data_IF_851901755809
#
_entry.id   IF_851901755809
#
_cell.length_a   1.000
_cell.length_b   1.000
_cell.length_c   1.000
_cell.angle_alpha   90.00
_cell.angle_beta   90.00
_cell.angle_gamma   90.00
#
_symmetry.space_group_name_H-M   'P 1'
#
loop_
_entity.id
_entity.type
_entity.pdbx_description
1 polymer ?
#
# COMPACT_ATOMS: atom_id res chain seq x y z
N UNK A 1 14.63 -27.07 -14.02
CA UNK A 1 14.99 -25.55 -13.80
C UNK A 1 13.77 -25.08 -13.16
N UNK A 2 14.34 -24.38 -11.84
CA UNK A 2 12.92 -23.62 -11.30
C UNK A 2 13.22 -21.88 -11.88
N UNK A 3 12.04 -21.81 -12.63
CA UNK A 3 12.69 -20.78 -13.71
C UNK A 3 12.49 -19.25 -13.16
N UNK A 4 11.70 -19.02 -12.41
CA UNK A 4 12.69 -17.87 -11.70
C UNK A 4 13.37 -17.30 -10.33
N UNK A 5 13.66 -18.64 -9.90
CA UNK A 5 14.16 -18.99 -8.34
C UNK A 5 15.56 -17.91 -8.31
N UNK A 6 16.37 -17.43 -9.63
CA UNK A 6 17.62 -17.14 -9.73
C UNK A 6 17.05 -15.25 -9.42
N UNK A 7 15.86 -15.04 -10.35
CA UNK A 7 15.49 -13.61 -10.10
C UNK A 7 14.79 -12.77 -8.80
N UNK A 8 14.23 -14.20 -8.06
CA UNK A 8 14.01 -13.79 -6.88
C UNK A 8 14.87 -13.89 -5.95
N UNK A 9 16.01 -14.48 -5.98
CA UNK A 9 17.61 -14.59 -4.98
C UNK A 9 17.91 -12.92 -5.13
N UNK A 10 17.90 -12.54 -6.60
CA UNK A 10 18.45 -11.16 -6.83
C UNK A 10 18.07 -10.15 -6.26
N UNK A 11 16.50 -10.45 -6.39
CA UNK A 11 15.73 -9.52 -5.56
C UNK A 11 16.20 -9.36 -3.83
N UNK A 12 16.37 -10.71 -3.45
CA UNK A 12 16.50 -10.92 -1.99
C UNK A 12 18.29 -10.12 -1.54
N UNK A 13 18.67 -10.14 -2.31
CA UNK A 13 19.61 -9.39 -2.12
C UNK A 13 20.04 -7.62 -2.24
N UNK A 14 18.75 -7.31 -3.28
CA UNK A 14 18.66 -5.72 -3.27
C UNK A 14 17.62 -5.78 -1.88
N UNK A 15 16.78 -6.56 -1.47
CA UNK A 15 16.10 -6.50 -0.10
C UNK A 15 16.87 -6.30 1.40
N UNK A 16 18.07 -7.02 1.11
CA UNK A 16 19.12 -6.44 1.80
C UNK A 16 19.45 -5.05 2.47
N UNK A 17 19.89 -4.54 1.04
CA UNK A 17 20.34 -3.07 1.31
C UNK A 17 18.78 -2.12 1.46
N UNK A 18 18.10 -2.60 1.33
CA UNK A 18 16.76 -1.54 2.21
C UNK A 18 16.55 -1.66 3.44
N UNK A 19 17.06 -3.05 4.27
CA UNK A 19 17.07 -2.89 5.94
C UNK A 19 17.47 -1.61 6.16
N UNK A 20 18.36 -0.90 5.93
CA UNK A 20 18.56 0.78 6.39
C UNK A 20 17.55 1.44 5.86
N UNK A 21 16.94 1.75 5.26
CA UNK A 21 15.92 2.44 4.83
C UNK A 21 14.72 2.00 5.94
N UNK A 22 14.06 0.77 6.32
CA UNK A 22 12.76 0.06 6.48
C UNK A 22 13.08 -1.00 6.94
N UNK A 23 12.79 -1.13 8.39
CA UNK A 23 12.71 -2.49 9.30
C UNK A 23 12.16 -3.76 8.81
N UNK A 24 11.30 -3.40 8.05
CA UNK A 24 9.95 -4.44 6.98
C UNK A 24 11.28 -5.15 5.92
N UNK A 25 12.14 -4.11 5.48
CA UNK A 25 13.27 -5.66 4.68
C UNK A 25 14.07 -6.66 5.28
N UNK A 26 13.92 -6.28 6.72
CA UNK A 26 13.96 -7.44 6.72
C UNK A 26 13.31 -8.90 7.12
N UNK A 27 11.98 -9.00 6.87
CA UNK A 27 10.87 -10.02 6.83
C UNK A 27 11.09 -10.13 5.43
N UNK A 28 11.09 -11.65 5.40
CA UNK A 28 11.08 -11.79 3.94
C UNK A 28 9.45 -12.90 3.85
N UNK A 29 8.77 -12.48 2.30
CA UNK A 29 7.76 -12.68 2.24
C UNK A 29 7.73 -13.78 1.19
N UNK A 30 6.54 -14.85 1.31
CA UNK A 30 6.41 -16.33 0.39
C UNK A 30 6.14 -14.78 -1.38
N UNK A 31 6.96 -15.56 -2.79
CA UNK A 31 6.76 -14.98 -3.80
C UNK A 31 5.87 -15.54 -4.68
N UNK A 32 4.88 -15.75 -4.94
CA UNK A 32 4.21 -16.31 -5.97
C UNK A 32 3.86 -15.74 -7.43
N UNK A 33 4.97 -16.47 -8.53
CA UNK A 33 4.81 -15.88 -9.53
C UNK A 33 3.67 -16.85 -10.55
N UNK A 34 3.22 -15.97 -11.00
CA UNK A 34 2.22 -16.07 -11.79
C UNK A 34 3.01 -16.44 -13.46
N UNK A 35 2.54 -17.43 -14.77
CA UNK A 35 3.41 -17.47 -15.42
C UNK A 35 2.20 -18.66 -16.49
N UNK A 36 1.95 -18.04 -17.22
CA UNK A 36 0.84 -18.68 -18.09
C UNK A 36 -0.47 -19.22 -17.43
N UNK A 37 -0.68 -20.65 -16.97
CA UNK A 37 -2.02 -21.57 -15.96
C UNK A 37 -0.91 -21.71 -15.31
N UNK A 38 0.24 -21.33 -14.56
CA UNK A 38 0.45 -22.04 -13.03
C UNK A 38 0.73 -20.78 -12.46
N UNK A 39 1.24 -21.49 -11.32
CA UNK A 39 1.88 -20.69 -9.87
C UNK A 39 2.67 -20.91 -9.65
N UNK A 40 3.99 -20.03 -9.82
CA UNK A 40 5.33 -20.63 -9.45
C UNK A 40 5.47 -20.40 -7.61
N UNK A 41 5.75 -21.09 -6.63
CA UNK A 41 5.75 -20.11 -5.36
C UNK A 41 7.03 -20.64 -4.54
N UNK A 42 8.10 -19.50 -4.12
CA UNK A 42 8.87 -19.45 -3.43
C UNK A 42 8.71 -18.71 -2.15
N UNK A 43 9.62 -19.60 -1.56
CA UNK A 43 9.62 -18.94 0.17
C UNK A 43 10.71 -19.07 0.85
N UNK A 44 11.19 -18.32 1.91
CA UNK A 44 12.23 -18.05 1.96
C UNK A 44 13.02 -19.00 3.12
N UNK A 45 13.99 -19.37 2.87
CA UNK A 45 14.42 -20.41 3.71
C UNK A 45 15.49 -20.29 4.92
N UNK A 46 15.06 -19.67 6.21
CA UNK A 46 16.19 -19.16 7.62
C UNK A 46 17.27 -20.31 6.98
N UNK A 47 16.86 -21.46 7.11
CA UNK A 47 18.13 -22.25 7.38
C UNK A 47 19.76 -21.96 6.16
N UNK A 48 19.16 -21.90 5.16
CA UNK A 48 20.22 -21.70 3.56
C UNK A 48 20.25 -20.51 3.70
N UNK A 49 19.58 -19.33 4.05
CA UNK A 49 19.39 -17.54 3.75
C UNK A 49 19.37 -16.97 2.43
N UNK A 50 18.45 -18.00 1.76
CA UNK A 50 18.27 -17.91 0.38
C UNK A 50 16.53 -17.94 0.10
N UNK A 51 16.27 -17.65 -0.88
CA UNK A 51 14.70 -18.50 -1.65
C UNK A 51 14.54 -19.76 -1.60
N UNK A 52 13.51 -20.80 -2.04
CA UNK A 52 13.63 -21.57 -2.53
C UNK A 52 12.03 -22.07 -3.05
N UNK A 53 12.52 -22.50 -3.87
CA UNK A 53 10.76 -22.86 -4.69
C UNK A 53 10.07 -24.17 -3.90
N UNK A 54 9.03 -23.66 -3.63
CA UNK A 54 8.45 -24.67 -3.01
C UNK A 54 7.32 -25.63 -3.72
N UNK A 55 7.25 -25.07 -4.49
CA UNK A 55 6.08 -25.65 -5.41
C UNK A 55 5.35 -24.95 -6.98
N UNK A 56 4.84 -25.46 -7.61
CA UNK A 56 4.02 -25.28 -8.64
C UNK A 56 2.70 -26.15 -8.82
N UNK A 57 1.56 -25.37 -8.74
CA UNK A 57 0.34 -25.31 -8.79
C UNK A 57 -0.33 -24.48 -10.19
N UNK A 58 -1.54 -25.25 -11.02
CA UNK A 58 -2.22 -24.50 -11.42
C UNK A 58 -2.87 -23.26 -10.97
N UNK A 59 -3.00 -22.33 -11.83
CA UNK A 59 -3.75 -20.91 -11.77
C UNK A 59 -5.15 -21.32 -11.14
N UNK A 60 -5.42 -20.97 -10.16
CA UNK A 60 -6.57 -21.39 -9.31
C UNK A 60 -6.88 -19.76 -9.02
N UNK A 61 -6.30 -18.91 -8.55
CA UNK A 61 -6.40 -17.53 -7.93
C UNK A 61 -6.97 -16.64 -9.58
N UNK A 62 -6.62 -16.93 -10.95
CA UNK A 62 -6.55 -16.22 -11.73
C UNK A 62 -5.87 -14.65 -12.25
N UNK A 63 -4.52 -15.19 -11.66
CA UNK A 63 -4.04 -13.82 -11.68
C UNK A 63 -3.89 -12.90 -13.05
N UNK A 64 -3.72 -11.79 -13.27
CA UNK A 64 -3.93 -11.08 -14.11
C UNK A 64 -2.79 -10.85 -14.92
N UNK A 65 -2.84 -10.31 -16.92
CA UNK A 65 -1.35 -10.09 -16.65
C UNK A 65 -0.90 -8.63 -16.13
N UNK A 66 0.28 -8.71 -15.97
CA UNK A 66 1.07 -7.62 -15.01
C UNK A 66 0.36 -6.81 -13.47
N UNK A 67 0.07 -8.28 -12.85
CA UNK A 67 -0.30 -8.39 -11.29
C UNK A 67 0.54 -8.17 -10.81
N UNK A 68 0.68 -7.19 -9.80
CA UNK A 68 1.51 -6.74 -8.80
C UNK A 68 0.47 -6.43 -7.36
N UNK A 69 0.01 -7.39 -6.48
CA UNK A 69 -0.26 -7.19 -5.29
C UNK A 69 0.00 -8.66 -4.28
N UNK A 70 -0.31 -8.22 -2.95
CA UNK A 70 -0.07 -8.73 -1.43
C UNK A 70 -1.62 -9.28 -0.99
N UNK A 71 -2.01 -10.66 -1.27
CA UNK A 71 -2.76 -11.26 -0.82
C UNK A 71 -2.13 -12.73 -0.06
N UNK A 72 -3.42 -13.27 0.96
CA UNK A 72 -3.07 -14.42 1.33
C UNK A 72 -3.38 -15.86 -0.02
N UNK A 73 -2.71 -16.58 -0.13
CA UNK A 73 -2.50 -17.36 -0.75
C UNK A 73 -2.69 -18.86 -0.08
N UNK A 74 -4.04 -19.20 -0.26
CA UNK A 74 -4.48 -20.70 0.65
C UNK A 74 -3.40 -21.87 0.20
N UNK A 75 -2.85 -21.63 -1.04
CA UNK A 75 -1.72 -22.97 -1.13
C UNK A 75 -0.69 -22.91 -0.27
N UNK A 76 -0.46 -21.65 0.54
CA UNK A 76 0.33 -21.87 1.53
C UNK A 76 -0.26 -21.54 2.95
N UNK A 77 -1.30 -22.00 3.08
CA UNK A 77 -2.02 -21.97 4.62
C UNK A 77 -2.60 -20.81 4.64
N UNK A 78 -3.04 -19.61 3.70
CA UNK A 78 -3.83 -18.34 3.69
C UNK A 78 -2.24 -17.45 4.46
N UNK A 79 -1.48 -17.38 4.16
CA UNK A 79 0.11 -16.93 3.94
C UNK A 79 -0.13 -15.41 3.31
N UNK A 80 0.12 -14.47 3.58
CA UNK A 80 0.26 -13.29 3.09
C UNK A 80 1.55 -13.60 2.08
N UNK A 81 1.42 -13.59 0.56
CA UNK A 81 2.23 -13.67 -0.44
C UNK A 81 2.02 -12.06 -1.37
N UNK A 82 3.74 -11.88 -1.54
CA UNK A 82 3.44 -10.93 -3.03
C UNK A 82 3.63 -11.74 -3.86
N UNK A 83 2.52 -11.44 -4.88
CA UNK A 83 1.94 -12.20 -6.55
C UNK A 83 2.68 -11.03 -7.24
N UNK A 84 3.22 -11.83 -8.63
CA UNK A 84 3.61 -10.96 -9.48
C UNK A 84 3.64 -11.76 -10.94
N UNK A 85 3.23 -11.31 -12.00
CA UNK A 85 3.88 -11.78 -13.49
C UNK A 85 5.74 -11.52 -13.25
N UNK A 86 5.83 -12.31 -14.43
CA UNK A 86 7.25 -12.42 -15.07
C UNK A 86 8.10 -10.76 -15.15
N UNK A 87 6.78 -9.88 -15.23
CA UNK A 87 7.28 -8.66 -15.46
C UNK A 87 8.28 -7.84 -14.51
N UNK A 88 8.04 -7.95 -13.40
CA UNK A 88 8.75 -7.67 -12.43
C UNK A 88 9.85 -7.49 -11.91
N UNK A 89 10.36 -8.68 -13.08
CA UNK A 89 11.92 -8.73 -13.31
C UNK A 89 13.13 -8.10 -14.02
N UNK A 90 12.00 -6.93 -14.83
CA UNK A 90 12.61 -6.94 -16.30
C UNK A 90 13.69 -5.86 -15.58
N UNK A 91 13.34 -4.71 -15.16
CA UNK A 91 14.54 -3.42 -14.26
C UNK A 91 13.81 -3.12 -13.17
N UNK A 92 15.44 -2.20 -12.58
CA UNK A 92 14.97 -2.07 -11.06
C UNK A 92 13.80 -1.10 -10.75
N UNK A 93 13.22 -0.38 -11.26
CA UNK A 93 11.91 0.07 -11.39
C UNK A 93 10.75 -0.56 -11.04
N UNK A 94 10.67 -1.68 -12.12
CA UNK A 94 9.66 -3.10 -11.65
C UNK A 94 9.72 -3.75 -10.02
N UNK A 95 11.05 -3.75 -9.82
CA UNK A 95 11.54 -4.18 -8.64
C UNK A 95 11.23 -3.84 -7.48
N UNK A 96 11.15 -2.33 -7.83
CA UNK A 96 10.41 -1.35 -6.34
C UNK A 96 9.17 -1.60 -6.07
N UNK A 97 8.22 -1.59 -7.33
CA UNK A 97 7.08 -2.08 -7.27
C UNK A 97 6.68 -3.36 -6.30
N UNK A 98 7.66 -4.32 -6.25
CA UNK A 98 7.34 -5.64 -5.41
C UNK A 98 7.43 -5.59 -4.39
N UNK A 99 8.86 -4.38 -3.98
CA UNK A 99 8.83 -3.93 -2.69
C UNK A 99 7.46 -3.56 -1.80
N UNK A 100 6.99 -2.22 -2.31
CA UNK A 100 5.63 -1.78 -2.65
C UNK A 100 5.09 -3.17 -1.83
N UNK A 101 4.58 -4.14 -2.79
CA UNK A 101 3.81 -5.28 -2.15
C UNK A 101 4.56 -6.02 -0.57
N UNK A 102 5.72 -5.55 -0.91
CA UNK A 102 6.49 -6.27 0.70
C UNK A 102 6.04 -5.69 1.30
N UNK A 103 5.72 -4.62 1.70
CA UNK A 103 5.12 -3.40 2.56
C UNK A 103 3.75 -3.77 2.91
N UNK A 104 2.76 -4.09 1.84
CA UNK A 104 1.11 -4.10 2.61
C UNK A 104 1.42 -5.78 3.07
N UNK A 105 2.37 -6.91 2.62
CA UNK A 105 2.43 -8.18 3.52
C UNK A 105 3.17 -7.46 4.72
N UNK A 106 3.71 -7.36 5.07
CA UNK A 106 4.41 -6.79 6.11
C UNK A 106 3.61 -5.96 6.91
N UNK A 107 2.18 -5.07 6.44
CA UNK A 107 1.41 -4.31 7.16
C UNK A 107 0.44 -5.20 7.99
N UNK A 108 -0.02 -5.96 6.54
CA UNK A 108 -1.41 -6.66 6.98
C UNK A 108 -0.96 -7.82 7.79
N UNK A 109 0.53 -8.37 7.70
CA UNK A 109 0.64 -9.54 9.00
C UNK A 109 0.57 -9.30 9.98
N UNK A 110 0.76 -7.81 10.77
CA UNK A 110 1.40 -6.95 12.07
C UNK A 110 0.26 -5.98 12.27
N UNK A 111 -0.72 -6.03 11.90
CA UNK A 111 -1.84 -4.60 12.00
C UNK A 111 -3.38 -5.42 11.56
N UNK A 112 -3.78 -6.22 11.10
CA UNK A 112 -4.57 -6.79 10.51
C UNK A 112 -5.60 -6.75 12.24
N UNK A 113 -5.14 -7.23 13.17
CA UNK A 113 -6.09 -7.15 14.03
C UNK A 113 -6.09 -6.00 14.93
N UNK A 114 -5.70 -4.87 14.91
CA UNK A 114 -5.13 -3.82 15.35
C UNK A 114 -5.59 -2.69 14.88
N UNK A 115 -5.77 -2.60 13.53
CA UNK A 115 -6.33 -1.59 12.07
C UNK A 115 -7.42 -1.96 11.72
N UNK A 116 -7.20 -2.99 10.81
CA UNK A 116 -7.73 -3.31 9.97
C UNK A 116 -9.43 -3.94 10.26
N UNK A 117 -9.19 -4.69 11.88
CA UNK A 117 -10.47 -5.38 12.05
C UNK A 117 -11.83 -4.40 12.77
N UNK A 118 -10.87 -2.63 13.22
CA UNK A 118 -11.29 -1.81 13.18
C UNK A 118 -12.27 -1.06 12.27
N UNK A 119 -12.20 -1.23 11.26
CA UNK A 119 -12.96 -0.61 10.40
C UNK A 119 -14.12 -1.24 10.03
N UNK A 120 -15.23 -0.05 10.34
CA UNK A 120 -16.57 -0.39 9.91
C UNK A 120 -17.26 -0.74 8.47
N UNK A 121 -16.09 -0.09 7.51
CA UNK A 121 -16.39 -0.16 6.25
C UNK A 121 -15.91 -1.61 5.69
N UNK A 122 -15.60 -2.31 6.19
CA UNK A 122 -14.73 -3.97 6.05
C UNK A 122 -15.66 -4.56 6.82
N UNK A 123 -16.39 -4.53 7.83
CA UNK A 123 -17.07 -4.90 8.55
C UNK A 123 -18.32 -4.96 7.58
N UNK A 124 -19.03 -4.07 6.86
CA UNK A 124 -20.42 -3.73 6.16
C UNK A 124 -19.83 -4.52 4.85
N UNK A 125 -18.46 -4.55 4.31
CA UNK A 125 -18.11 -4.94 3.19
C UNK A 125 -18.32 -6.33 3.36
N UNK A 126 -17.67 -6.79 4.26
CA UNK A 126 -17.83 -8.44 4.58
C UNK A 126 -18.98 -9.11 4.73
N UNK A 127 -20.20 -8.30 5.75
CA UNK A 127 -21.42 -8.72 5.53
C UNK A 127 -21.90 -8.90 4.03
N UNK A 128 -22.33 -7.84 3.50
CA UNK A 128 -22.62 -7.86 1.81
C UNK A 128 -21.53 -9.14 1.02
N UNK A 129 -20.36 -9.83 1.66
CA UNK A 129 -19.79 -10.49 0.68
C UNK A 129 -18.87 -9.99 -0.69
N UNK A 130 -18.53 -8.37 -0.23
CA UNK A 130 -18.06 -7.55 -1.09
C UNK A 130 -16.08 -7.41 -0.68
N UNK A 131 -15.82 -8.67 -1.04
CA UNK A 131 -13.84 -8.91 -0.87
C UNK A 131 -13.17 -7.72 -1.47
N UNK A 132 -13.62 -7.03 -2.70
CA UNK A 132 -13.07 -6.35 -4.00
C UNK A 132 -13.28 -4.63 -2.96
N UNK A 133 -13.74 -4.56 -2.08
CA UNK A 133 -14.24 -3.11 -1.84
C UNK A 133 -13.36 -2.05 -2.14
N UNK A 134 -11.82 -2.47 -1.76
CA UNK A 134 -10.80 -1.81 -1.77
C UNK A 134 -10.58 -1.09 -3.02
N UNK A 135 -10.68 -1.95 -4.07
CA UNK A 135 -10.58 -1.56 -5.34
C UNK A 135 -11.87 -0.94 -5.81
N UNK A 136 -12.62 -1.20 -5.57
CA UNK A 136 -14.23 -1.00 -6.39
C UNK A 136 -15.03 -0.19 -5.48
N UNK A 137 -14.94 0.16 -4.68
CA UNK A 137 -15.73 0.99 -4.30
C UNK A 137 -16.15 2.63 -4.93
N UNK A 138 -17.20 2.72 -4.85
CA UNK A 138 -17.85 4.12 -5.47
C UNK A 138 -18.16 5.19 -4.43
N UNK A 139 -16.68 5.23 -4.65
CA UNK A 139 -16.04 6.82 -4.38
C UNK A 139 -16.50 8.08 -5.59
N UNK A 140 -17.07 9.41 -4.97
CA UNK A 140 -17.59 10.08 -5.41
C UNK A 140 -16.68 11.28 -6.19
N UNK A 141 -15.47 10.79 -7.22
CA UNK A 141 -14.44 11.11 -7.49
C UNK A 141 -15.01 13.24 -8.54
N UNK A 142 -16.11 11.83 -9.23
CA UNK A 142 -16.48 13.30 -10.27
C UNK A 142 -17.92 14.26 -9.36
N UNK A 143 -18.09 14.48 -7.86
CA UNK A 143 -18.60 15.44 -6.86
C UNK A 143 -17.85 16.29 -7.01
N UNK A 144 -18.52 18.00 -7.43
CA UNK A 144 -17.57 18.76 -7.73
C UNK A 144 -16.97 20.00 -6.36
N UNK A 145 -17.86 19.39 -5.42
CA UNK A 145 -17.55 20.03 -4.24
C UNK A 145 -16.06 18.93 -3.18
N UNK A 146 -16.27 17.68 -3.44
CA UNK A 146 -15.28 16.73 -3.62
C UNK A 146 -14.17 17.07 -4.04
N UNK A 147 -14.17 17.15 -5.06
CA UNK A 147 -12.75 17.47 -6.18
C UNK A 147 -12.67 18.97 -5.63
N UNK A 148 -12.92 19.61 -5.63
CA UNK A 148 -12.09 21.05 -5.21
C UNK A 148 -12.00 20.57 -3.41
N UNK A 149 -11.86 19.52 -3.26
CA UNK A 149 -11.78 20.07 -2.05
C UNK A 149 -10.25 18.84 -1.88
N UNK A 150 -10.02 18.32 -2.65
CA UNK A 150 -9.37 17.18 -3.19
C UNK A 150 -8.35 18.16 -3.69
N UNK A 151 -8.25 19.04 -5.00
CA UNK A 151 -7.38 20.23 -5.53
C UNK A 151 -6.73 20.93 -4.07
N UNK A 152 -7.72 21.14 -3.51
CA UNK A 152 -7.03 22.30 -2.32
C UNK A 152 -6.25 21.47 -1.29
N UNK A 153 -6.65 19.94 -0.74
CA UNK A 153 -5.63 19.18 -0.08
C UNK A 153 -4.54 19.06 -0.78
N UNK A 154 -4.32 18.47 -2.42
CA UNK A 154 -2.96 18.49 -2.59
C UNK A 154 -2.30 20.08 -2.93
N UNK A 155 -3.16 21.09 -2.92
CA UNK A 155 -2.33 22.43 -3.11
C UNK A 155 -1.38 22.42 -1.46
N UNK A 156 -2.10 22.59 -0.69
CA UNK A 156 -1.90 22.62 0.92
C UNK A 156 -0.82 21.93 1.12
N UNK A 157 -0.42 20.40 0.54
CA UNK A 157 1.02 19.84 0.91
C UNK A 157 1.62 19.82 0.12
N UNK A 158 1.48 20.14 -1.50
CA UNK A 158 2.36 21.37 -1.86
C UNK A 158 3.09 22.23 -1.39
N UNK A 159 2.42 23.34 -0.38
CA UNK A 159 3.11 23.74 0.60
C UNK A 159 4.13 23.42 1.60
N UNK A 160 3.62 22.30 2.00
CA UNK A 160 4.28 21.85 3.40
C UNK A 160 3.78 22.86 4.52
N UNK A 161 2.48 23.64 4.62
CA UNK A 161 2.01 23.99 5.59
C UNK A 161 1.20 23.56 6.14
N UNK A 162 1.26 22.67 7.71
CA UNK A 162 0.33 22.25 8.53
C UNK A 162 -0.66 22.35 9.02
N UNK A 163 -1.08 24.08 8.79
CA UNK A 163 -2.14 24.52 9.09
C UNK A 163 -3.04 24.57 7.71
N UNK A 164 -2.90 25.05 6.64
CA UNK A 164 -3.20 24.75 5.65
C UNK A 164 -3.78 23.20 5.29
N UNK A 165 -3.04 22.28 5.54
CA UNK A 165 -3.02 20.86 5.37
C UNK A 165 -4.16 20.85 6.47
N UNK A 166 -4.10 20.79 7.38
CA UNK A 166 -5.17 20.54 8.76
C UNK A 166 -6.55 21.22 8.17
N UNK A 167 -6.84 22.33 8.12
CA UNK A 167 -7.94 22.57 7.40
C UNK A 167 -8.58 22.35 5.96
N UNK A 168 -7.57 22.10 5.31
CA UNK A 168 -7.67 21.44 3.86
C UNK A 168 -8.26 20.01 4.10
N UNK A 169 -7.74 18.93 4.99
CA UNK A 169 -8.30 17.84 5.41
C UNK A 169 -9.48 17.52 5.84
N UNK A 170 -9.79 18.42 7.42
CA UNK A 170 -11.07 18.63 7.72
C UNK A 170 -12.11 19.43 6.89
N UNK A 171 -11.99 20.42 6.19
CA UNK A 171 -12.73 20.29 4.70
C UNK A 171 -13.30 19.66 3.99
N UNK A 172 -12.42 18.69 3.70
CA UNK A 172 -12.45 17.70 2.60
C UNK A 172 -13.36 16.42 3.60
N UNK A 173 -12.84 16.00 4.87
CA UNK A 173 -13.78 15.24 5.33
C UNK A 173 -14.96 15.41 5.75
N UNK A 174 -15.08 17.01 6.12
CA UNK A 174 -16.60 17.92 6.64
C UNK A 174 -17.65 16.94 5.02
N UNK A 175 -16.83 17.08 3.88
CA UNK A 175 -17.81 17.04 2.36
C UNK A 175 -18.05 15.33 2.62
N UNK A 176 -17.33 14.21 3.28
CA UNK A 176 -17.62 12.79 3.02
C UNK A 176 -18.58 12.52 3.84
N UNK A 177 -19.29 11.51 3.43
CA UNK A 177 -20.18 10.67 4.38
C UNK A 177 -19.28 9.81 5.16
N UNK A 178 -19.48 9.27 6.20
CA UNK A 178 -18.55 8.85 7.13
C UNK A 178 -18.20 7.82 7.05
N UNK A 179 -18.62 6.83 5.57
CA UNK A 179 -18.19 5.76 5.34
C UNK A 179 -16.95 6.40 4.14
N UNK A 180 -17.63 7.44 3.26
CA UNK A 180 -16.32 7.70 2.29
C UNK A 180 -15.47 8.47 2.85
N UNK A 181 -15.44 8.79 3.99
CA UNK A 181 -14.34 9.17 5.31
C UNK A 181 -13.58 8.25 5.70
N UNK A 182 -13.84 6.89 6.10
CA UNK A 182 -12.82 5.98 6.57
C UNK A 182 -12.53 5.04 5.42
N UNK A 183 -12.44 5.21 4.43
CA UNK A 183 -12.52 4.66 3.13
C UNK A 183 -11.16 4.98 2.43
N UNK A 184 -11.63 6.63 2.27
CA UNK A 184 -10.32 7.93 2.20
C UNK A 184 -9.25 7.54 3.19
N UNK A 185 -9.91 7.43 4.71
CA UNK A 185 -8.12 7.21 5.36
C UNK A 185 -7.85 6.01 5.76
N UNK A 186 -8.19 4.98 5.38
CA UNK A 186 -7.69 3.52 4.85
C UNK A 186 -6.90 4.12 3.96
N UNK A 187 -7.52 4.09 2.90
CA UNK A 187 -6.59 4.01 1.73
C UNK A 187 -5.14 5.69 1.56
N UNK A 188 -5.15 6.41 2.50
CA UNK A 188 -4.08 7.19 2.79
C UNK A 188 -3.00 6.60 3.59
N UNK A 189 -4.17 5.41 4.55
CA UNK A 189 -2.91 5.21 5.65
C UNK A 189 -2.32 3.96 4.82
N UNK A 190 -3.05 3.25 4.78
CA UNK A 190 -2.16 1.44 3.69
C UNK A 190 -1.57 1.85 2.34
N UNK A 191 -2.08 2.44 1.34
CA UNK A 191 -1.34 2.68 0.09
C UNK A 191 -0.66 3.68 0.08
N UNK A 192 -0.97 4.61 0.93
CA UNK A 192 0.00 6.01 0.50
C UNK A 192 1.19 5.80 1.68
N UNK A 193 1.03 4.49 2.83
CA UNK A 193 2.42 4.03 3.61
C UNK A 193 3.40 3.41 2.40
N UNK A 194 2.77 2.42 1.85
CA UNK A 194 3.22 2.43 1.05
C UNK A 194 4.05 2.24 -0.23
N UNK A 195 3.37 3.66 -0.87
CA UNK A 195 4.52 4.42 -1.64
C UNK A 195 5.06 5.64 -0.81
N UNK A 196 4.80 5.91 0.31
CA UNK A 196 5.75 6.58 0.64
C UNK A 196 7.45 6.02 1.01
N UNK A 197 7.18 4.66 1.19
CA UNK A 197 8.34 3.47 1.30
C UNK A 197 8.83 3.50 -0.01
N UNK A 198 8.08 3.13 -0.83
CA UNK A 198 8.27 3.17 -2.37
C UNK A 198 8.82 4.74 -2.70
N UNK A 199 8.41 5.48 -2.27
CA UNK A 199 9.49 6.73 -2.77
C UNK A 199 10.65 6.64 -1.82
N UNK A 200 10.88 5.80 -0.92
CA UNK A 200 12.22 6.04 -0.14
C UNK A 200 13.33 5.52 -0.71
N UNK A 201 12.82 4.19 -1.12
CA UNK A 201 13.53 3.09 -1.93
C UNK A 201 14.07 4.08 -3.25
N UNK A 202 12.99 4.65 -3.81
CA UNK A 202 12.95 5.34 -5.72
C UNK A 202 14.54 6.07 -5.33
N UNK A 203 14.29 7.10 -4.34
CA UNK A 203 14.69 8.33 -4.09
C UNK A 203 16.60 7.80 -3.57
N UNK A 204 16.96 6.32 -2.93
CA UNK A 204 18.10 6.10 -2.49
C UNK A 204 18.82 5.58 -4.38
N UNK A 205 18.15 5.17 -4.99
CA UNK A 205 18.72 4.54 -6.42
C UNK A 205 18.24 5.64 -7.52
N UNK A 206 18.19 7.07 -7.10
CA UNK A 206 17.97 8.04 -7.70
C UNK A 206 16.78 7.62 -8.95
N UNK A 207 15.99 6.92 -9.13
CA UNK A 207 14.89 6.92 -9.50
C UNK A 207 13.69 8.33 -9.53
N UNK A 208 12.91 8.27 -10.69
CA UNK A 208 11.90 9.64 -10.32
C UNK A 208 10.70 9.14 -9.35
N UNK A 209 10.71 9.70 -8.52
CA UNK A 209 9.47 9.32 -7.61
C UNK A 209 8.12 9.42 -7.90
N UNK A 210 7.01 8.63 -7.51
CA UNK A 210 6.00 8.20 -7.79
C UNK A 210 4.91 9.35 -7.18
N UNK A 211 4.29 9.93 -8.25
CA UNK A 211 3.52 11.09 -8.00
C UNK A 211 1.96 10.71 -8.72
N UNK A 212 1.91 10.27 -9.01
CA UNK A 212 0.23 9.63 -10.00
C UNK A 212 -0.88 9.74 -9.17
N UNK A 213 -1.76 10.45 -9.20
CA UNK A 213 -3.17 10.38 -9.56
C UNK A 213 -2.86 12.12 -8.57
N UNK A 214 -1.98 12.65 -8.96
CA UNK A 214 -1.89 14.37 -7.99
C UNK A 214 -2.44 15.56 -9.24
N UNK A 215 -3.35 14.92 -10.08
CA UNK A 215 -4.03 15.65 -10.90
C UNK A 215 -5.09 14.65 -11.57
N UNK A 216 -6.27 15.91 -11.61
CA UNK A 216 -8.07 15.97 -12.57
C UNK A 216 -7.92 14.89 -13.85
N UNK A 217 -8.73 13.90 -14.20
CA UNK A 217 -9.89 13.71 -13.39
C UNK A 217 -9.64 12.37 -12.09
N UNK A 218 -9.45 12.89 -11.11
CA UNK A 218 -9.33 12.11 -9.57
C UNK A 218 -10.13 10.32 -9.98
N UNK A 219 -8.65 9.33 -9.53
CA UNK A 219 -9.26 8.36 -9.51
C UNK A 219 -8.58 7.55 -8.10
N UNK A 220 -8.78 6.38 -8.26
CA UNK A 220 -8.13 5.89 -6.58
C UNK A 220 -6.96 6.18 -6.59
N UNK A 221 -5.80 6.46 -7.37
CA UNK A 221 -4.88 6.91 -6.94
C UNK A 221 -4.00 8.15 -6.43
N UNK A 222 -5.27 9.22 -6.02
CA UNK A 222 -5.40 10.08 -5.41
C UNK A 222 -5.15 10.20 -3.83
N UNK A 223 -6.02 9.16 -3.58
CA UNK A 223 -5.57 8.64 -1.92
C UNK A 223 -3.82 8.09 -1.52
N UNK A 224 -3.41 7.75 -2.24
CA UNK A 224 -1.89 7.15 -2.22
C UNK A 224 -1.32 8.28 -2.59
N UNK A 225 -1.34 9.18 -3.04
CA UNK A 225 -0.59 10.83 -3.63
C UNK A 225 -0.52 11.53 -2.41
N UNK A 226 -2.13 11.65 -1.99
CA UNK A 226 -2.08 12.29 -0.23
C UNK A 226 -1.45 11.35 0.62
N UNK A 227 -1.79 10.46 0.62
CA UNK A 227 -1.48 9.70 1.88
C UNK A 227 0.45 9.65 1.95
N UNK A 228 0.79 9.37 1.01
CA UNK A 228 2.38 9.37 0.66
C UNK A 228 2.61 10.90 1.30
N UNK A 229 2.53 12.18 0.61
CA UNK A 229 2.93 13.28 0.82
C UNK A 229 2.68 13.57 2.22
N UNK A 230 1.80 13.33 2.83
CA UNK A 230 1.25 13.84 4.18
C UNK A 230 1.61 12.83 5.70
N UNK A 231 2.25 11.53 5.19
CA UNK A 231 3.14 10.76 5.59
C UNK A 231 4.42 11.25 5.72
N UNK A 232 4.94 11.74 4.25
CA UNK A 232 6.41 11.95 4.72
C UNK A 232 6.70 13.61 5.28
N UNK A 233 5.31 14.37 5.50
CA UNK A 233 5.63 15.82 6.43
C UNK A 233 5.32 15.30 8.04
N UNK A 234 4.29 13.84 7.84
CA UNK A 234 4.13 13.60 9.67
C UNK A 234 5.59 13.08 10.05
N UNK A 235 6.16 12.31 9.15
CA UNK A 235 7.34 12.06 9.80
C UNK A 235 8.36 12.91 10.10
N UNK A 236 8.68 13.62 8.72
CA UNK A 236 9.71 14.77 8.86
C UNK A 236 9.45 15.55 10.28
N UNK A 237 8.27 15.43 10.74
CA UNK A 237 7.74 16.29 12.12
C UNK A 237 7.99 15.25 13.32
N UNK A 238 7.77 14.00 12.83
CA UNK A 238 7.95 13.14 14.17
C UNK A 238 8.37 11.71 13.76
N UNK A 239 9.33 11.35 13.65
CA UNK A 239 10.04 10.32 13.02
C UNK A 239 9.79 8.97 13.33
N UNK A 240 9.20 8.71 14.74
CA UNK A 240 8.12 7.73 15.02
C UNK A 240 7.47 7.13 14.28
N UNK A 241 6.67 7.75 13.47
CA UNK A 241 5.67 7.59 12.53
C UNK A 241 6.11 6.89 11.18
N UNK A 242 7.44 6.76 11.09
CA UNK A 242 8.47 5.86 9.75
C UNK A 242 8.27 4.35 10.27
N UNK A 243 7.62 4.08 11.23
CA UNK A 243 7.95 2.63 11.85
C UNK A 243 6.56 1.93 12.73
N UNK A 244 6.14 3.10 13.61
CA UNK A 244 4.84 3.09 14.31
C UNK A 244 3.65 2.86 13.79
N UNK A 245 3.18 2.05 13.17
CA UNK A 245 1.81 2.20 11.89
C UNK A 245 0.72 2.55 12.64
N UNK A 246 0.40 1.90 14.01
CA UNK A 246 -0.61 2.21 14.69
C UNK A 246 -0.69 3.49 15.36
N UNK A 247 0.48 4.04 15.72
CA UNK A 247 0.84 5.75 16.39
C UNK A 247 -0.15 6.70 15.00
N UNK A 248 0.84 6.07 13.77
CA UNK A 248 0.27 7.04 12.41
C UNK A 248 -0.66 7.15 11.75
N UNK A 249 -1.37 6.09 11.98
CA UNK A 249 -2.60 5.34 11.52
C UNK A 249 -3.63 6.35 12.49
N UNK A 250 -3.75 6.18 13.89
CA UNK A 250 -4.25 7.00 14.52
C UNK A 250 -4.13 8.58 14.78
N UNK A 251 -2.81 9.11 14.61
CA UNK A 251 -2.65 10.48 13.87
C UNK A 251 -3.76 10.53 12.85
N UNK A 252 -3.07 10.17 12.50
CA UNK A 252 -3.97 10.58 10.72
C UNK A 252 -5.30 10.70 10.73
N UNK A 253 -6.23 9.73 11.74
CA UNK A 253 -7.92 10.04 12.03
C UNK A 253 -8.26 11.19 12.46
N UNK A 254 -7.16 12.35 13.14
CA UNK A 254 -7.46 13.16 13.86
C UNK A 254 -8.63 14.28 13.44
N UNK A 255 -8.06 14.87 12.02
CA UNK A 255 -8.91 15.77 11.02
C UNK A 255 -10.10 15.09 10.92
N UNK A 256 -9.90 13.76 10.52
CA UNK A 256 -11.42 13.06 10.51
C UNK A 256 -12.60 13.41 11.57
N UNK A 257 -11.75 12.98 12.58
CA UNK A 257 -13.07 12.95 13.10
C UNK A 257 -13.19 14.21 13.82
N UNK A 258 -12.47 15.34 13.79
CA UNK A 258 -12.85 16.88 14.20
C UNK A 258 -14.08 17.54 13.30
N UNK A 259 -13.82 16.55 11.69
CA UNK A 259 -15.04 16.99 10.87
C UNK A 259 -16.57 16.76 10.96
N UNK A 260 -16.71 15.77 12.13
CA UNK A 260 -17.75 14.87 12.18
C UNK A 260 -18.24 15.34 13.82
N UNK A 261 -17.20 16.21 14.42
CA UNK A 261 -17.60 16.76 15.71
C UNK A 261 -18.35 17.84 15.63
N UNK A 262 -17.98 18.91 14.49
CA UNK A 262 -18.78 19.73 14.27
C UNK A 262 -19.82 20.12 13.25
N UNK A 263 -20.44 19.28 13.17
CA UNK A 263 -21.90 19.21 12.86
C UNK A 263 -23.10 18.80 14.17
#
# INVERSE_FOLDING_TARGET
MHTFLQQINELSELQRELVSLHPFFAEHHPVVVADEVLLHIYDYSSRTGQYEWVKTVPDDLYIPDDCLAAMPVHHLNDRMCAIVTASVFKDLEQKVFLFHEYVHCSVYGKYKERIVDRLQIKHKMTQIKRVTWEIDYEFPYEDEIIAERIKSLLFALKSEDFQQIQAARTALFESLTEEQAEYWSWLEWNEGYARYVENLIRAEYGLKLNHYGDTAPFNRLVFYECGSEYIRLLVKEQPAYHTDLEQLFDRMQVERLAGFVSQ
#
